data_IF_579865251642
#
_entry.id   IF_579865251642
#
_cell.length_a   1.000
_cell.length_b   1.000
_cell.length_c   1.000
_cell.angle_alpha   90.00
_cell.angle_beta   90.00
_cell.angle_gamma   90.00
#
_symmetry.space_group_name_H-M   'P 1'
#
loop_
_entity.id
_entity.type
_entity.pdbx_description
1 polymer ?
#
# COMPACT_ATOMS: atom_id res chain seq x y z
N UNK A 1 -39.92 27.29 -19.80
CA UNK A 1 -39.64 26.55 -18.61
C UNK A 1 -38.20 26.03 -18.66
N UNK A 2 -37.10 26.74 -17.96
CA UNK A 2 -35.97 25.76 -17.98
C UNK A 2 -35.88 24.88 -17.42
N UNK A 3 -35.15 23.71 -18.43
CA UNK A 3 -34.92 22.22 -17.81
C UNK A 3 -33.93 22.13 -16.53
N UNK A 4 -34.27 21.74 -15.41
CA UNK A 4 -33.89 21.60 -14.00
C UNK A 4 -33.14 20.24 -14.05
N UNK A 5 -31.63 19.74 -14.20
CA UNK A 5 -30.96 18.68 -15.07
C UNK A 5 -30.45 17.86 -13.68
N UNK A 6 -30.27 19.07 -12.62
CA UNK A 6 -29.58 18.72 -11.24
C UNK A 6 -31.11 17.85 -10.63
N UNK A 7 -31.87 18.28 -10.72
CA UNK A 7 -33.43 17.91 -10.21
C UNK A 7 -33.21 16.31 -10.92
N UNK A 8 -33.82 16.43 -12.00
CA UNK A 8 -34.03 15.04 -13.22
C UNK A 8 -32.86 13.98 -12.77
N UNK A 9 -31.83 14.88 -12.93
CA UNK A 9 -30.62 13.45 -12.29
C UNK A 9 -31.16 12.75 -10.92
N UNK A 10 -31.24 13.45 -9.81
CA UNK A 10 -31.71 12.86 -8.47
C UNK A 10 -32.87 12.16 -8.74
N UNK A 11 -34.18 12.98 -9.48
CA UNK A 11 -35.51 11.42 -9.43
C UNK A 11 -35.02 10.68 -9.95
N UNK A 12 -34.14 10.31 -11.30
CA UNK A 12 -33.74 9.30 -11.71
C UNK A 12 -32.92 8.36 -11.04
N UNK A 13 -31.58 9.00 -10.78
CA UNK A 13 -31.25 8.13 -9.51
C UNK A 13 -31.69 7.40 -8.40
N UNK A 14 -32.65 8.28 -7.54
CA UNK A 14 -33.56 7.68 -6.73
C UNK A 14 -33.95 6.46 -7.34
N UNK A 15 -35.58 6.54 -8.10
CA UNK A 15 -36.25 5.63 -9.11
C UNK A 15 -35.12 4.51 -9.49
N UNK A 16 -34.41 4.60 -10.00
CA UNK A 16 -33.06 3.11 -10.05
C UNK A 16 -32.26 3.34 -9.61
N UNK A 17 -32.05 3.44 -8.09
CA UNK A 17 -31.15 2.76 -7.40
C UNK A 17 -30.88 1.65 -7.31
N UNK A 18 -31.31 0.91 -6.94
CA UNK A 18 -31.57 -0.75 -6.95
C UNK A 18 -31.01 -1.35 -8.42
N UNK A 19 -31.60 -0.87 -9.21
CA UNK A 19 -31.21 -1.36 -10.68
C UNK A 19 -29.87 -0.83 -11.21
N UNK A 20 -29.25 0.43 -10.88
CA UNK A 20 -27.98 0.62 -10.74
C UNK A 20 -26.95 -0.13 -10.32
N UNK A 21 -27.54 -0.41 -8.71
CA UNK A 21 -26.87 -1.40 -7.51
C UNK A 21 -26.16 -2.53 -8.27
N UNK A 22 -27.24 -3.46 -8.97
CA UNK A 22 -27.13 -4.97 -9.24
C UNK A 22 -26.49 -4.25 -10.69
N UNK A 23 -26.23 -3.43 -11.39
CA UNK A 23 -26.05 -3.63 -12.76
C UNK A 23 -24.33 -3.28 -12.55
N UNK A 24 -24.20 -2.35 -11.34
CA UNK A 24 -22.60 -2.19 -10.70
C UNK A 24 -21.89 -2.89 -10.24
N UNK A 25 -22.77 -4.44 -9.68
CA UNK A 25 -22.26 -5.36 -9.00
C UNK A 25 -21.71 -6.49 -9.87
N UNK A 26 -22.51 -6.45 -10.91
CA UNK A 26 -22.28 -7.44 -12.13
C UNK A 26 -21.04 -6.98 -12.66
N UNK A 27 -21.05 -5.69 -13.05
CA UNK A 27 -20.02 -4.89 -13.55
C UNK A 27 -18.57 -5.03 -12.71
N UNK A 28 -18.58 -4.92 -11.79
CA UNK A 28 -17.30 -5.06 -10.82
C UNK A 28 -17.11 -6.22 -10.75
N UNK A 29 -18.02 -7.52 -11.31
CA UNK A 29 -17.02 -8.92 -10.99
C UNK A 29 -16.05 -9.40 -12.21
N UNK A 30 -16.65 -8.36 -13.51
CA UNK A 30 -16.00 -8.43 -15.00
C UNK A 30 -14.35 -8.60 -14.57
N UNK A 31 -13.72 -9.62 -15.76
CA UNK A 31 -12.25 -9.51 -15.20
C UNK A 31 -11.62 -8.18 -15.50
N UNK A 32 -12.10 -7.50 -16.86
CA UNK A 32 -11.73 -5.96 -17.09
C UNK A 32 -11.38 -5.10 -16.40
N UNK A 33 -12.54 -5.22 -15.46
CA UNK A 33 -13.15 -4.24 -14.36
C UNK A 33 -11.84 -4.66 -13.24
N UNK A 34 -11.87 -5.84 -12.56
CA UNK A 34 -11.16 -6.15 -11.76
C UNK A 34 -9.59 -6.15 -11.70
N UNK A 35 -8.96 -6.06 -13.16
CA UNK A 35 -7.87 -5.77 -13.38
C UNK A 35 -7.50 -3.91 -13.54
N UNK A 36 -8.71 -3.60 -14.06
CA UNK A 36 -8.57 -2.14 -14.08
C UNK A 36 -8.57 -1.55 -12.51
N UNK A 37 -9.17 -1.78 -11.16
CA UNK A 37 -9.21 -1.85 -9.82
C UNK A 37 -7.67 -2.21 -9.55
N UNK A 38 -7.47 -3.28 -9.70
CA UNK A 38 -5.99 -3.45 -8.92
C UNK A 38 -4.81 -2.60 -9.63
N UNK A 39 -4.86 -2.44 -10.92
CA UNK A 39 -3.44 -1.51 -11.62
C UNK A 39 -3.89 -0.17 -10.95
N UNK A 40 -5.25 0.65 -10.96
CA UNK A 40 -5.52 1.66 -9.74
C UNK A 40 -4.95 1.91 -8.56
N UNK A 41 -5.35 0.42 -7.99
CA UNK A 41 -4.59 0.49 -6.35
C UNK A 41 -3.02 0.49 -6.89
N UNK A 42 -2.21 -0.07 -7.68
CA UNK A 42 -1.23 -0.04 -7.47
C UNK A 42 -0.54 1.25 -7.84
N UNK A 43 -0.99 1.90 -9.05
CA UNK A 43 -0.79 3.61 -9.29
C UNK A 43 -0.96 4.10 -8.06
N UNK A 44 -1.74 4.10 -7.17
CA UNK A 44 -1.80 5.10 -6.22
C UNK A 44 -1.00 4.39 -4.85
N UNK A 45 -0.29 3.27 -5.37
CA UNK A 45 0.49 3.02 -4.31
C UNK A 45 2.03 3.19 -4.61
N UNK A 46 2.15 3.91 -5.62
CA UNK A 46 3.64 4.50 -6.28
C UNK A 46 4.26 3.81 -7.67
N UNK A 47 3.25 2.46 -8.09
CA UNK A 47 4.01 1.92 -9.02
C UNK A 47 3.51 2.93 -10.51
N UNK A 48 4.77 3.08 -10.96
CA UNK A 48 4.93 3.70 -12.34
C UNK A 48 5.43 2.82 -13.48
N UNK A 49 4.67 3.07 -14.74
CA UNK A 49 4.97 2.20 -15.68
C UNK A 49 5.03 3.10 -16.74
N UNK A 50 5.88 2.82 -17.60
CA UNK A 50 5.72 3.77 -19.43
C UNK A 50 4.58 4.04 -19.93
N UNK A 51 3.19 3.11 -20.06
CA UNK A 51 2.43 2.75 -21.13
C UNK A 51 1.19 1.57 -20.24
N UNK A 52 0.13 1.46 -21.00
CA UNK A 52 -0.55 0.99 -20.30
C UNK A 52 -0.49 -0.77 -20.54
N UNK A 53 -0.06 -1.02 -21.36
CA UNK A 53 0.70 -2.43 -21.66
C UNK A 53 1.45 -2.97 -20.74
N UNK A 54 2.01 -2.04 -20.13
CA UNK A 54 3.21 -2.53 -18.88
C UNK A 54 2.44 -2.66 -18.24
N UNK A 55 1.52 -1.90 -17.39
CA UNK A 55 0.09 -1.77 -16.01
C UNK A 55 -0.06 -3.56 -16.15
N UNK A 56 -0.57 -3.93 -17.40
CA UNK A 56 -1.26 -5.04 -18.19
C UNK A 56 -0.25 -6.55 -18.06
N UNK A 57 0.39 -6.10 -18.33
CA UNK A 57 1.70 -7.41 -18.31
C UNK A 57 2.09 -7.57 -16.78
N UNK A 58 2.22 -6.89 -15.92
CA UNK A 58 2.23 -6.47 -14.98
C UNK A 58 1.09 -7.30 -13.88
N UNK A 59 -0.09 -6.93 -14.42
CA UNK A 59 -1.78 -7.58 -13.86
C UNK A 59 -0.99 -9.44 -14.24
N UNK A 60 -1.11 -9.69 -15.53
CA UNK A 60 -1.46 -10.89 -15.96
C UNK A 60 -0.10 -11.58 -15.16
N UNK A 61 1.04 -11.43 -15.04
CA UNK A 61 1.97 -11.93 -14.05
C UNK A 61 1.43 -11.91 -12.70
N UNK A 62 0.84 -11.13 -12.35
CA UNK A 62 0.49 -11.39 -11.06
C UNK A 62 -0.57 -12.28 -10.72
N UNK A 63 -1.27 -12.39 -12.02
CA UNK A 63 -2.66 -13.56 -12.06
C UNK A 63 -2.30 -14.64 -12.17
N UNK A 64 -1.22 -14.91 -12.76
CA UNK A 64 -0.42 -16.37 -12.89
C UNK A 64 0.52 -16.66 -12.17
N UNK A 65 1.12 -15.98 -11.18
CA UNK A 65 2.29 -16.34 -10.34
C UNK A 65 1.38 -17.24 -9.25
N UNK A 66 1.84 -18.08 -9.30
CA UNK A 66 1.84 -19.40 -8.15
C UNK A 66 2.53 -19.38 -7.22
N UNK A 67 3.84 -19.15 -7.15
CA UNK A 67 4.66 -18.97 -5.90
C UNK A 67 5.54 -17.54 -6.09
N UNK A 68 6.08 -17.24 -4.56
CA UNK A 68 6.81 -16.57 -4.24
C UNK A 68 8.10 -15.80 -5.29
N UNK A 69 8.53 -15.04 -5.91
CA UNK A 69 9.60 -14.88 -6.67
C UNK A 69 10.82 -13.93 -6.00
N UNK A 70 10.60 -14.22 -4.60
CA UNK A 70 12.18 -14.05 -3.86
C UNK A 70 12.40 -15.38 -4.33
N UNK A 71 13.63 -15.23 -4.28
CA UNK A 71 14.82 -16.44 -4.52
C UNK A 71 15.48 -17.71 -3.70
N UNK A 72 15.30 -16.40 -2.58
CA UNK A 72 15.38 -17.53 -1.14
C UNK A 72 14.13 -17.86 -0.50
N UNK A 73 12.76 -17.71 -0.86
CA UNK A 73 11.97 -17.95 -0.65
C UNK A 73 10.98 -18.72 -1.23
N UNK A 74 10.60 -18.60 -2.57
CA UNK A 74 9.88 -19.67 -3.34
C UNK A 74 8.45 -20.21 -2.85
N UNK A 75 7.84 -19.89 -1.96
CA UNK A 75 6.77 -20.57 -1.50
C UNK A 75 5.24 -20.37 -1.81
N UNK A 76 4.50 -21.24 -2.06
CA UNK A 76 3.35 -20.87 -3.03
C UNK A 76 1.86 -19.98 -1.99
N UNK A 77 1.61 -19.22 -2.92
CA UNK A 77 0.24 -18.33 -2.69
C UNK A 77 -0.82 -19.57 -1.91
N UNK A 78 -1.69 -18.90 -0.96
CA UNK A 78 -2.37 -19.69 0.16
C UNK A 78 -2.91 -18.59 0.96
N UNK A 79 -4.48 -18.65 1.02
CA UNK A 79 -5.16 -18.06 2.07
C UNK A 79 -3.91 -16.79 3.21
N UNK A 80 -3.54 -17.87 3.69
CA UNK A 80 -2.42 -16.97 4.27
C UNK A 80 -0.95 -16.05 4.04
N UNK A 81 -0.97 -16.99 2.67
CA UNK A 81 0.48 -16.05 2.30
C UNK A 81 -0.01 -15.58 0.94
N UNK A 82 -0.52 -14.15 1.05
CA UNK A 82 -1.12 -13.08 -0.29
C UNK A 82 0.35 -12.95 -1.17
N UNK A 83 -0.34 -13.32 -1.84
CA UNK A 83 0.82 -12.21 -3.26
C UNK A 83 0.62 -10.85 -3.28
N UNK A 84 1.81 -10.05 -3.48
CA UNK A 84 2.20 -8.73 -3.53
C UNK A 84 2.59 -8.13 -4.77
N UNK A 85 2.20 -7.04 -5.54
CA UNK A 85 3.23 -6.58 -6.42
C UNK A 85 4.29 -6.12 -5.71
N UNK A 86 5.60 -5.99 -5.94
CA UNK A 86 6.62 -5.50 -5.31
C UNK A 86 6.97 -4.57 -6.00
N UNK A 87 7.51 -3.17 -5.55
CA UNK A 87 8.26 -1.89 -6.86
C UNK A 87 9.15 -1.19 -5.70
N UNK A 88 9.86 -0.43 -6.67
CA UNK A 88 10.68 0.34 -5.84
C UNK A 88 10.27 1.63 -5.46
N UNK A 89 10.44 2.18 -4.56
CA UNK A 89 9.42 3.33 -3.60
C UNK A 89 10.05 4.53 -3.90
N UNK A 90 11.52 4.39 -4.32
CA UNK A 90 12.05 5.54 -4.72
C UNK A 90 11.80 6.00 -6.40
N UNK A 91 12.07 4.71 -7.21
CA UNK A 91 11.75 5.10 -8.63
C UNK A 91 10.42 4.89 -9.47
N UNK A 92 9.60 3.73 -8.01
CA UNK A 92 8.17 2.80 -9.05
C UNK A 92 8.31 1.90 -9.57
N UNK A 93 9.60 1.75 -10.12
CA UNK A 93 9.37 0.92 -11.05
C UNK A 93 8.89 -0.99 -10.14
N UNK A 94 8.27 -1.27 -11.27
CA UNK A 94 8.00 -3.01 -10.73
C UNK A 94 9.47 -4.04 -10.50
N UNK A 95 9.45 -4.57 -9.91
CA UNK A 95 10.70 -5.17 -9.01
C UNK A 95 10.11 -7.11 -9.44
N UNK A 96 8.89 -7.50 -8.95
CA UNK A 96 8.72 -8.97 -8.75
C UNK A 96 7.04 -9.16 -7.83
N UNK A 97 6.85 -10.17 -8.08
CA UNK A 97 5.72 -10.50 -7.42
C UNK A 97 6.17 -11.41 -5.81
N UNK A 98 5.54 -10.86 -4.78
CA UNK A 98 6.39 -11.83 -3.81
C UNK A 98 5.62 -11.80 -2.61
N UNK A 99 5.51 -12.76 -1.68
CA UNK A 99 4.27 -13.14 -0.68
C UNK A 99 4.77 -12.12 0.31
N UNK A 100 3.62 -11.88 0.97
CA UNK A 100 3.80 -10.68 2.41
C UNK A 100 4.63 -10.61 3.01
N UNK A 101 5.10 -11.55 3.81
CA UNK A 101 6.17 -12.03 4.36
C UNK A 101 7.44 -11.28 3.71
N UNK A 102 8.22 -11.48 2.11
CA UNK A 102 8.76 -10.96 1.77
C UNK A 102 8.77 -9.23 1.77
N UNK A 103 7.44 -9.16 1.43
CA UNK A 103 7.35 -7.54 0.93
C UNK A 103 7.72 -6.82 1.85
N UNK A 104 6.89 -7.41 3.47
CA UNK A 104 7.16 -6.54 4.57
C UNK A 104 8.88 -6.69 5.24
N UNK A 105 9.21 -7.55 4.62
CA UNK A 105 11.14 -7.98 5.30
C UNK A 105 11.80 -6.68 4.38
N UNK A 106 11.17 -6.28 2.98
CA UNK A 106 11.92 -5.57 1.99
C UNK A 106 11.53 -4.23 2.79
N UNK A 107 10.75 -4.08 2.96
CA UNK A 107 10.15 -2.19 3.60
C UNK A 107 10.74 -2.00 4.59
N UNK A 108 10.82 -3.46 5.44
CA UNK A 108 11.56 -2.98 7.26
C UNK A 108 13.36 -2.38 6.54
N UNK A 109 13.51 -3.18 5.69
CA UNK A 109 15.27 -2.88 4.93
C UNK A 109 15.43 -1.36 4.21
N UNK A 110 14.23 -1.31 3.27
CA UNK A 110 13.83 0.11 2.72
C UNK A 110 13.45 1.32 3.35
N UNK A 111 13.73 1.68 4.83
CA UNK A 111 13.36 2.20 5.98
C UNK A 111 14.22 3.63 5.51
N UNK A 112 13.67 5.08 4.89
CA UNK A 112 14.56 5.99 4.48
C UNK A 112 15.49 6.12 5.45
N UNK A 113 14.91 6.31 6.64
CA UNK A 113 15.99 6.60 8.31
C UNK A 113 17.36 5.69 7.95
N UNK A 114 17.35 4.39 7.26
CA UNK A 114 18.10 3.14 7.60
C UNK A 114 18.12 2.75 9.17
N UNK A 115 17.14 3.64 10.03
CA UNK A 115 17.30 2.90 11.53
C UNK A 115 15.55 2.54 12.06
N UNK A 116 15.45 1.16 12.24
CA UNK A 116 14.37 0.48 12.75
C UNK A 116 13.50 1.54 13.96
N UNK A 117 12.19 1.38 13.70
CA UNK A 117 11.27 2.36 13.82
C UNK A 117 11.34 4.20 14.01
N UNK A 118 12.17 4.53 13.00
CA UNK A 118 12.04 5.67 12.79
C UNK A 118 11.82 5.69 10.95
N UNK A 119 11.05 6.50 10.66
CA UNK A 119 10.49 6.72 9.14
C UNK A 119 10.48 8.41 8.96
N UNK A 120 10.06 8.70 7.90
CA UNK A 120 9.89 10.19 7.11
C UNK A 120 8.26 9.52 6.97
N UNK A 121 7.80 10.77 7.66
CA UNK A 121 5.93 11.15 7.25
C UNK A 121 6.00 12.20 6.41
N UNK A 122 5.00 11.70 4.86
CA UNK A 122 4.86 12.79 4.35
C UNK A 122 3.72 13.90 4.43
N UNK A 123 2.77 13.49 5.12
CA UNK A 123 1.74 14.42 5.77
C UNK A 123 2.33 15.22 6.89
N UNK A 124 3.01 14.93 7.58
CA UNK A 124 3.59 15.76 8.76
C UNK A 124 4.98 16.11 8.31
N UNK A 125 5.77 16.24 7.28
CA UNK A 125 6.96 16.56 6.75
C UNK A 125 7.87 16.38 8.15
N UNK A 126 8.03 15.73 8.19
CA UNK A 126 8.97 15.30 9.23
C UNK A 126 9.16 13.59 9.58
N UNK A 127 10.17 13.63 9.93
CA UNK A 127 10.96 12.08 10.83
C UNK A 127 10.09 11.95 12.14
N UNK A 128 9.69 10.63 12.00
CA UNK A 128 8.82 9.91 13.27
C UNK A 128 9.38 8.55 13.64
N UNK A 129 9.90 8.98 14.88
CA UNK A 129 10.04 7.42 15.81
C UNK A 129 8.66 7.25 16.45
N UNK A 130 8.30 5.62 16.75
CA UNK A 130 7.60 5.11 16.70
C UNK A 130 7.70 3.37 17.53
N UNK A 131 7.35 3.36 18.60
CA UNK A 131 7.67 2.00 19.47
C UNK A 131 6.34 1.52 20.14
N UNK A 132 6.00 0.01 20.49
CA UNK A 132 5.21 -0.03 21.25
C UNK A 132 5.86 -1.00 22.20
N UNK A 133 5.80 -0.65 23.57
CA UNK A 133 6.77 -1.47 24.70
C UNK A 133 5.77 -2.15 25.72
N UNK A 134 5.47 -3.29 25.55
CA UNK A 134 4.50 -4.09 26.64
C UNK A 134 2.93 -2.81 26.56
N UNK A 135 2.24 -3.36 25.03
CA UNK A 135 0.75 -2.22 25.06
C UNK A 135 1.18 -1.04 24.72
N UNK A 136 2.24 0.10 25.54
CA UNK A 136 2.28 1.34 25.36
C UNK A 136 2.72 1.44 24.17
N UNK A 137 1.99 2.69 23.23
CA UNK A 137 2.68 3.18 22.16
C UNK A 137 2.97 4.64 22.47
N UNK A 138 4.26 4.92 21.61
CA UNK A 138 5.28 6.07 22.28
C UNK A 138 5.73 6.49 20.95
N UNK A 139 5.45 7.70 20.78
CA UNK A 139 5.86 8.31 19.01
C UNK A 139 6.61 9.48 19.47
N UNK A 140 7.77 10.09 18.65
CA UNK A 140 8.00 11.36 18.76
C UNK A 140 8.64 11.68 17.32
N UNK A 141 8.41 13.18 16.87
CA UNK A 141 8.78 13.31 15.58
C UNK A 141 9.80 14.87 15.45
N UNK A 142 10.45 14.62 14.73
CA UNK A 142 11.40 15.74 14.24
C UNK A 142 12.03 16.02 12.60
N UNK A 143 12.23 17.41 12.67
CA UNK A 143 12.63 17.82 11.54
C UNK A 143 14.41 17.40 11.45
N UNK A 144 14.84 17.09 12.33
CA UNK A 144 16.06 17.07 12.39
C UNK A 144 16.06 15.18 12.51
N UNK A 145 16.76 14.44 11.58
CA UNK A 145 16.83 12.62 12.06
C UNK A 145 17.83 12.89 13.00
N UNK A 146 18.86 13.28 12.98
CA UNK A 146 20.23 12.58 13.82
C UNK A 146 19.58 12.96 15.93
N UNK A 147 19.03 14.30 15.88
CA UNK A 147 18.66 14.48 17.23
C UNK A 147 17.36 13.23 17.24
N UNK A 148 16.69 12.90 16.45
CA UNK A 148 15.81 11.50 16.35
C UNK A 148 15.83 10.07 16.83
N UNK A 149 17.41 9.93 16.22
CA UNK A 149 18.27 8.63 15.91
C UNK A 149 18.78 9.09 18.24
N UNK A 150 19.13 10.30 18.47
CA UNK A 150 19.83 10.33 19.65
C UNK A 150 18.55 9.67 20.64
N UNK A 151 17.73 11.00 20.37
CA UNK A 151 16.51 10.40 21.18
C UNK A 151 15.68 9.30 21.44
N UNK A 152 15.65 8.13 20.24
CA UNK A 152 15.22 6.98 20.00
C UNK A 152 16.34 5.88 20.97
N UNK A 153 17.87 6.48 20.77
CA UNK A 153 18.78 5.22 21.85
C UNK A 153 18.46 6.00 23.67
N UNK A 154 18.07 7.22 23.56
CA UNK A 154 18.47 7.17 25.08
C UNK A 154 16.67 7.10 25.74
N UNK A 155 15.66 6.88 25.00
CA UNK A 155 14.53 6.58 24.97
C UNK A 155 14.47 4.97 25.37
N UNK A 156 15.12 3.94 24.68
CA UNK A 156 14.95 2.56 24.23
C UNK A 156 15.91 2.28 25.38
N UNK A 157 16.81 3.24 26.01
CA UNK A 157 17.52 2.94 27.25
C UNK A 157 17.50 2.93 28.09
N UNK A 158 16.46 3.91 28.78
CA UNK A 158 16.12 4.12 29.88
C UNK A 158 14.23 2.54 29.96
N UNK A 159 13.88 2.82 28.64
CA UNK A 159 12.46 2.11 28.89
C UNK A 159 12.48 0.98 28.49
N UNK A 160 13.88 0.14 27.99
CA UNK A 160 13.59 -1.35 27.49
C UNK A 160 15.03 -2.22 28.21
N UNK A 161 16.22 -1.78 28.69
CA UNK A 161 17.59 -2.03 29.96
C UNK A 161 17.08 -1.46 30.68
N UNK A 162 16.44 -1.05 31.65
CA UNK A 162 16.31 -0.44 33.11
C UNK A 162 15.23 -1.30 33.73
N UNK A 163 15.53 -2.40 32.88
CA UNK A 163 14.27 -3.74 33.68
C UNK A 163 15.31 -4.92 34.34
#
# INVERSE_FOLDING_TARGET
MVFDREKWNKEYYEKNKEKIAKKNKEYNKTPKRQMGLKINMWKRNGLICENREEYEYIYDRWLFSERCEEPKCNKEYTKDNIKNMDHCHDTGLFRNIICHSCNMKRRSKENSSGITNIYWSNYKNRWVYRINIKGQKHSKSSKDLEWLKQYKIDYEKENLYNI
#
